data_IF_295642837202
#
_entry.id   IF_295642837202
#
_cell.length_a   1.000
_cell.length_b   1.000
_cell.length_c   1.000
_cell.angle_alpha   90.00
_cell.angle_beta   90.00
_cell.angle_gamma   90.00
#
_symmetry.space_group_name_H-M   'P 1'
#
loop_
_entity.id
_entity.type
_entity.pdbx_description
1 polymer ?
#
# COMPACT_ATOMS: atom_id res chain seq x y z
N UNK A 1 12.35 -5.25 -10.20
CA UNK A 1 11.96 -3.63 -9.74
C UNK A 1 10.35 -3.56 -10.67
N UNK A 2 9.80 -3.86 -10.02
CA UNK A 2 8.15 -3.78 -9.97
C UNK A 2 7.76 -1.86 -10.31
N UNK A 3 6.85 -2.31 -11.60
CA UNK A 3 6.34 -1.27 -11.71
C UNK A 3 6.00 -0.46 -10.73
N UNK A 4 5.86 0.79 -10.18
CA UNK A 4 5.20 0.67 -8.95
C UNK A 4 3.74 1.41 -9.59
N UNK A 5 2.86 0.66 -9.44
CA UNK A 5 1.11 1.02 -10.52
C UNK A 5 1.08 2.21 -9.49
N UNK A 6 0.80 3.64 -10.19
CA UNK A 6 0.18 4.50 -9.21
C UNK A 6 -1.05 4.23 -9.12
N UNK A 7 -1.48 4.37 -7.50
CA UNK A 7 -2.58 3.93 -7.21
C UNK A 7 -4.10 5.12 -7.99
N UNK A 8 -4.95 5.23 -8.29
CA UNK A 8 -5.81 6.29 -9.03
C UNK A 8 -7.41 6.42 -7.95
N UNK A 9 -7.60 7.48 -7.65
CA UNK A 9 -8.85 7.60 -6.98
C UNK A 9 -10.04 7.43 -7.33
N UNK A 10 -10.55 6.49 -6.65
CA UNK A 10 -11.99 5.99 -7.74
C UNK A 10 -13.28 7.03 -7.98
N UNK A 11 -12.49 7.53 -7.07
CA UNK A 11 -14.26 9.37 -6.55
C UNK A 11 -13.84 10.47 -7.32
N UNK A 12 -12.25 10.58 -7.68
CA UNK A 12 -11.78 12.10 -8.26
C UNK A 12 -10.86 11.70 -9.83
N UNK A 13 -10.67 10.72 -10.18
CA UNK A 13 -9.99 9.87 -11.07
C UNK A 13 -8.16 10.52 -11.29
N UNK A 14 -8.21 10.88 -10.04
CA UNK A 14 -6.76 11.26 -9.86
C UNK A 14 -5.38 10.04 -9.21
N UNK A 15 -4.03 10.81 -9.87
CA UNK A 15 -3.16 9.87 -8.99
C UNK A 15 -3.25 10.44 -7.37
N UNK A 16 -3.45 9.28 -6.37
CA UNK A 16 -2.98 9.25 -5.25
C UNK A 16 -1.82 9.17 -4.86
N UNK A 17 -1.45 10.51 -3.16
CA UNK A 17 0.12 10.42 -3.19
C UNK A 17 0.19 9.06 -2.19
N UNK A 18 1.31 8.47 -2.49
CA UNK A 18 1.66 7.22 -0.91
C UNK A 18 2.21 7.93 0.22
N UNK A 19 1.69 8.19 0.90
CA UNK A 19 2.06 9.11 1.86
C UNK A 19 2.79 8.10 3.19
N UNK A 20 2.38 7.08 3.38
CA UNK A 20 3.22 5.99 4.20
C UNK A 20 2.89 5.07 3.98
N UNK A 21 4.47 3.69 4.52
CA UNK A 21 4.48 1.96 4.32
C UNK A 21 4.44 1.85 5.65
N UNK A 22 3.90 0.98 5.99
CA UNK A 22 3.49 0.09 7.38
C UNK A 22 4.07 -1.11 6.95
N UNK A 23 4.82 -1.85 8.01
CA UNK A 23 4.75 -3.15 7.94
C UNK A 23 3.82 -3.75 8.64
N UNK A 24 3.24 -4.59 8.25
CA UNK A 24 2.54 -5.95 9.43
C UNK A 24 2.54 -6.88 9.71
N UNK A 25 3.48 -7.08 11.27
CA UNK A 25 4.06 -8.20 11.59
C UNK A 25 3.08 -9.33 11.79
N UNK A 26 2.11 -8.77 12.04
CA UNK A 26 0.33 -9.63 12.63
C UNK A 26 -0.28 -9.64 11.17
N UNK A 27 -0.52 -9.56 10.31
CA UNK A 27 -0.71 -10.21 8.77
C UNK A 27 0.29 -10.98 8.60
N UNK A 28 1.32 -10.75 8.69
CA UNK A 28 2.68 -11.79 8.59
C UNK A 28 2.17 -13.64 8.98
N UNK A 29 2.16 -13.23 9.68
CA UNK A 29 1.91 -14.60 10.62
C UNK A 29 0.42 -15.78 9.61
N UNK A 30 -0.48 -14.91 9.35
CA UNK A 30 -1.67 -15.67 8.77
C UNK A 30 -0.96 -15.77 6.60
N UNK A 31 -0.44 -14.94 6.77
CA UNK A 31 -0.11 -14.85 5.08
C UNK A 31 1.20 -14.44 4.86
N UNK A 32 1.99 -15.86 5.00
CA UNK A 32 3.43 -15.92 5.42
C UNK A 32 3.92 -15.98 3.84
N UNK A 33 2.91 -16.27 2.58
CA UNK A 33 3.50 -15.57 1.11
C UNK A 33 3.76 -14.52 1.16
N UNK A 34 3.02 -13.68 1.81
CA UNK A 34 2.98 -12.09 1.33
C UNK A 34 4.02 -11.08 2.26
N UNK A 35 5.31 -12.56 2.87
CA UNK A 35 5.96 -11.60 3.92
C UNK A 35 6.95 -10.80 2.71
N UNK A 36 7.41 -9.91 2.98
CA UNK A 36 8.90 -9.18 2.52
C UNK A 36 10.11 -10.08 3.07
N UNK A 37 10.84 -10.64 2.46
CA UNK A 37 11.91 -11.39 2.88
C UNK A 37 12.75 -10.12 3.66
N UNK A 38 13.08 -9.24 3.12
CA UNK A 38 13.88 -8.49 4.09
C UNK A 38 13.45 -7.59 4.92
N UNK A 39 12.12 -7.36 5.30
CA UNK A 39 10.99 -6.83 6.15
C UNK A 39 10.91 -7.73 7.18
N UNK A 40 10.43 -8.92 7.26
CA UNK A 40 9.60 -9.79 8.06
C UNK A 40 8.55 -9.70 8.00
N UNK A 41 7.59 -9.26 7.57
CA UNK A 41 5.98 -8.62 7.63
C UNK A 41 5.72 -8.31 6.37
N UNK A 42 4.39 -8.25 6.67
CA UNK A 42 3.60 -7.91 4.90
C UNK A 42 3.62 -6.12 4.55
N UNK A 43 4.20 -5.48 3.97
CA UNK A 43 3.93 -4.10 2.96
C UNK A 43 2.76 -3.64 3.06
N UNK A 44 2.22 -2.72 3.94
CA UNK A 44 0.73 -1.88 3.52
C UNK A 44 1.36 -0.76 2.89
N UNK A 45 0.46 -0.25 1.52
CA UNK A 45 1.52 1.37 1.30
C UNK A 45 -0.29 1.91 1.23
N UNK A 46 -0.43 3.07 1.95
CA UNK A 46 -1.29 3.89 1.98
C UNK A 46 -1.43 5.00 0.77
N UNK A 47 -2.22 5.11 0.42
CA UNK A 47 -2.25 6.13 -0.66
C UNK A 47 -3.74 7.48 -0.23
N UNK A 48 -3.17 8.97 -0.36
CA UNK A 48 -4.09 9.39 0.05
C UNK A 48 -4.67 10.75 -1.10
N UNK A 49 -5.49 10.51 -1.18
CA UNK A 49 -6.00 11.56 -2.77
C UNK A 49 -5.85 12.76 -2.53
N UNK A 50 -5.06 13.78 -3.27
CA UNK A 50 -4.94 15.02 -3.16
C UNK A 50 -6.06 16.04 -2.78
N UNK A 51 -6.84 15.36 -3.94
CA UNK A 51 -8.39 16.50 -4.02
C UNK A 51 -9.42 16.43 -3.23
N UNK A 52 -9.34 15.04 -3.00
CA UNK A 52 -11.06 14.98 -2.04
C UNK A 52 -10.77 14.54 -0.74
N UNK A 53 -8.93 14.06 -0.28
CA UNK A 53 -8.49 13.55 0.65
C UNK A 53 -8.41 11.83 1.10
N UNK A 54 -9.63 11.14 0.64
CA UNK A 54 -9.61 9.82 0.75
C UNK A 54 -8.22 9.03 1.02
N UNK A 55 -8.01 8.28 1.59
CA UNK A 55 -7.14 7.16 1.84
C UNK A 55 -7.18 5.93 1.75
N UNK A 56 -6.85 5.19 0.56
CA UNK A 56 -6.81 3.87 0.75
C UNK A 56 -5.58 3.02 0.41
N UNK A 57 -5.47 1.97 0.49
CA UNK A 57 -4.29 1.21 1.26
C UNK A 57 -4.10 0.13 0.23
N UNK A 58 -3.38 -0.62 0.13
CA UNK A 58 -2.95 -2.19 -0.38
C UNK A 58 -1.96 -2.41 -0.29
N UNK A 59 -2.01 -4.01 -0.55
CA UNK A 59 -0.55 -4.94 -0.07
C UNK A 59 0.60 -4.21 -1.19
N UNK A 60 2.13 -4.06 -0.66
CA UNK A 60 3.08 -3.74 -1.73
C UNK A 60 3.46 -5.21 -2.07
N UNK A 61 3.75 -6.09 -2.73
CA UNK A 61 4.38 -7.65 -3.71
C UNK A 61 5.55 -7.20 -4.12
#
# INVERSE_FOLDING_TARGET
>A
MGENEKMVCPTCDVEMNCHAEKIDYAVGLAEPDAIDPDLGGVVEEFHTCPECGQTLSRRAS
#
